data_IF_689230696657
#
_entry.id   IF_689230696657
#
_cell.length_a   1.000
_cell.length_b   1.000
_cell.length_c   1.000
_cell.angle_alpha   90.00
_cell.angle_beta   90.00
_cell.angle_gamma   90.00
#
_symmetry.space_group_name_H-M   'P 1'
#
loop_
_entity.id
_entity.type
_entity.pdbx_description
1 polymer ?
#
# COMPACT_ATOMS: atom_id res chain seq x y z
N UNK A 1 -24.51 5.98 -2.88
CA UNK A 1 -23.60 5.87 -3.64
C UNK A 1 -23.61 4.83 -4.80
N UNK A 2 -22.90 4.86 -5.68
CA UNK A 2 -23.13 4.13 -7.31
C UNK A 2 -22.30 3.34 -7.60
N UNK A 3 -22.04 2.07 -7.88
CA UNK A 3 -20.71 1.47 -7.97
C UNK A 3 -19.79 2.32 -8.80
N UNK A 4 -20.41 3.29 -9.73
CA UNK A 4 -19.48 4.14 -10.87
C UNK A 4 -18.33 5.03 -9.98
N UNK A 5 -18.60 5.48 -8.64
CA UNK A 5 -17.85 6.07 -7.99
C UNK A 5 -16.81 6.04 -7.61
N UNK A 6 -16.47 4.65 -8.08
CA UNK A 6 -15.05 3.65 -7.43
C UNK A 6 -14.65 3.39 -8.83
N UNK A 7 -14.85 3.66 -10.06
CA UNK A 7 -14.27 2.76 -11.14
C UNK A 7 -13.00 4.19 -11.10
N UNK A 8 -12.10 2.80 -11.81
CA UNK A 8 -10.82 3.62 -12.26
C UNK A 8 -10.69 2.73 -13.21
N UNK A 9 -9.34 3.04 -14.54
CA UNK A 9 -8.34 2.18 -15.34
C UNK A 9 -7.44 1.83 -14.87
N UNK A 10 -7.53 0.68 -14.95
CA UNK A 10 -6.62 -0.41 -14.25
C UNK A 10 -6.20 -1.24 -15.74
N UNK A 11 -4.78 -0.84 -15.93
CA UNK A 11 -4.45 -1.41 -17.14
C UNK A 11 -3.35 -2.83 -16.59
N UNK A 12 -4.36 -4.13 -17.16
CA UNK A 12 -4.05 -5.55 -16.58
C UNK A 12 -2.40 -5.79 -16.56
N UNK A 13 -1.69 -4.97 -17.43
CA UNK A 13 -0.17 -5.53 -17.04
C UNK A 13 0.71 -5.52 -15.89
N UNK A 14 -0.48 -3.89 -15.07
CA UNK A 14 0.15 -3.68 -13.64
C UNK A 14 -0.77 -4.65 -12.45
N UNK A 15 -1.16 -5.33 -12.72
CA UNK A 15 -2.07 -6.47 -11.85
C UNK A 15 -0.77 -7.35 -11.87
N UNK A 16 0.04 -7.61 -10.77
CA UNK A 16 1.28 -8.43 -10.27
C UNK A 16 0.31 -10.01 -10.25
N UNK A 17 1.15 -10.63 -11.19
CA UNK A 17 0.83 -12.16 -11.26
C UNK A 17 0.80 -12.97 -10.30
N UNK A 18 2.21 -12.51 -9.50
CA UNK A 18 2.84 -13.52 -8.62
C UNK A 18 3.45 -12.39 -7.60
N UNK A 19 3.63 -12.75 -6.01
CA UNK A 19 3.93 -11.72 -5.04
C UNK A 19 5.49 -11.62 -5.35
N UNK A 20 6.04 -10.61 -5.31
CA UNK A 20 7.61 -9.73 -5.44
C UNK A 20 8.54 -11.16 -4.95
N UNK A 21 9.20 -11.68 -5.52
CA UNK A 21 10.11 -12.42 -5.26
C UNK A 21 11.40 -12.39 -4.03
N UNK A 22 11.21 -10.84 -3.78
CA UNK A 22 11.95 -10.11 -2.50
C UNK A 22 10.42 -9.66 -1.64
N UNK A 23 10.65 -10.40 -0.28
CA UNK A 23 9.26 -9.71 0.53
C UNK A 23 9.04 -8.65 0.94
N UNK A 24 10.33 -8.07 0.85
CA UNK A 24 10.36 -6.38 1.40
C UNK A 24 10.48 -5.43 0.35
N UNK A 25 10.56 -6.27 -1.12
CA UNK A 25 10.49 -5.56 -1.94
C UNK A 25 9.43 -4.31 -2.67
N UNK A 26 8.21 -4.66 -2.22
CA UNK A 26 7.38 -4.25 -2.54
C UNK A 26 7.44 -2.72 -2.40
N UNK A 27 6.40 -1.50 -3.18
CA UNK A 27 6.48 -0.54 -3.35
C UNK A 27 5.44 -0.15 -1.74
N UNK A 28 5.49 0.83 -1.21
CA UNK A 28 4.22 1.43 -0.37
C UNK A 28 3.89 2.84 -1.32
N UNK A 29 2.68 3.33 -1.16
CA UNK A 29 1.95 4.61 -1.17
C UNK A 29 2.11 4.64 0.27
N UNK A 30 2.32 6.08 0.49
CA UNK A 30 1.85 6.60 1.39
C UNK A 30 1.17 7.91 1.14
N UNK A 31 -0.51 7.94 1.65
CA UNK A 31 -0.94 9.25 1.51
C UNK A 31 -1.41 9.79 2.93
N UNK A 32 -1.23 11.04 2.49
CA UNK A 32 -1.18 11.96 3.88
C UNK A 32 -1.79 13.03 3.90
N UNK A 33 -2.89 13.54 4.05
CA UNK A 33 -3.80 15.25 4.04
C UNK A 33 -3.51 15.37 2.32
N UNK A 34 -4.21 14.56 1.11
CA UNK A 34 -3.92 14.57 -0.24
C UNK A 34 -2.16 14.73 -0.60
N UNK A 35 -1.14 15.04 0.36
CA UNK A 35 -0.24 14.26 -0.94
C UNK A 35 0.15 12.80 -0.67
N UNK A 36 0.74 12.86 -1.88
CA UNK A 36 1.16 11.38 -2.29
C UNK A 36 2.88 11.11 -2.30
N UNK A 37 3.13 9.93 -1.42
CA UNK A 37 4.83 9.80 -1.24
C UNK A 37 5.13 8.21 -1.56
N UNK A 38 5.46 8.02 -2.90
CA UNK A 38 6.29 6.66 -2.95
C UNK A 38 7.23 6.59 -2.27
N UNK A 39 7.17 5.30 -1.81
CA UNK A 39 8.60 4.51 -0.55
C UNK A 39 8.44 3.12 -1.13
N UNK A 40 9.30 2.21 -0.22
CA UNK A 40 9.51 1.32 -0.40
C UNK A 40 8.63 0.81 1.13
N UNK A 41 8.39 -0.98 1.09
CA UNK A 41 7.43 -1.33 2.04
C UNK A 41 8.39 -1.73 3.86
N UNK A 42 9.93 -1.43 3.58
CA UNK A 42 10.70 -1.05 3.96
C UNK A 42 11.34 0.06 5.20
N UNK A 43 10.69 1.38 4.49
CA UNK A 43 10.40 2.17 4.95
C UNK A 43 9.27 2.22 6.32
N UNK A 44 8.34 1.06 5.98
CA UNK A 44 7.26 1.69 6.69
C UNK A 44 7.28 1.59 8.46
N UNK A 45 8.59 0.88 8.88
CA UNK A 45 8.51 1.45 10.52
C UNK A 45 8.79 2.72 10.84
N UNK A 46 9.45 3.64 9.89
CA UNK A 46 9.89 5.03 9.83
C UNK A 46 8.24 6.23 10.28
N UNK A 47 7.38 5.32 9.43
CA UNK A 47 5.94 6.16 9.74
C UNK A 47 5.32 5.67 10.71
N UNK A 48 5.90 5.32 11.59
CA UNK A 48 5.16 4.87 12.90
C UNK A 48 5.42 5.74 14.17
N UNK A 49 5.06 5.90 15.10
CA UNK A 49 4.94 6.67 16.21
C UNK A 49 5.41 5.77 17.31
N UNK A 50 6.23 5.83 18.59
CA UNK A 50 6.22 5.75 19.89
C UNK A 50 4.12 5.50 20.62
N UNK A 51 4.06 4.02 20.99
CA UNK A 51 3.00 4.02 21.27
C UNK A 51 1.74 3.50 19.90
N UNK A 52 2.12 3.67 18.77
CA UNK A 52 1.13 3.01 17.53
C UNK A 52 1.00 1.49 17.69
N UNK A 53 -0.36 0.93 17.82
CA UNK A 53 -0.56 -0.53 17.77
C UNK A 53 -0.47 -1.03 16.66
N UNK A 54 -0.38 -1.77 15.76
CA UNK A 54 -0.25 -2.74 14.48
C UNK A 54 -1.17 -4.24 15.41
N UNK A 55 -2.41 -4.15 14.47
CA UNK A 55 -3.03 -4.98 14.45
C UNK A 55 -3.04 -5.58 13.30
N UNK A 56 -2.23 -7.29 13.27
CA UNK A 56 -2.41 -8.16 12.13
C UNK A 56 -3.65 -8.81 12.32
N UNK A 57 -3.72 -9.51 11.37
CA UNK A 57 -4.85 -10.65 10.87
C UNK A 57 -4.17 -11.55 11.21
N UNK A 58 -4.51 -12.56 11.63
CA UNK A 58 -3.59 -14.32 11.86
C UNK A 58 -4.20 -15.36 11.29
N UNK A 59 -4.48 -15.70 10.15
CA UNK A 59 -5.52 -16.33 9.32
C UNK A 59 -5.32 -17.22 9.09
#
# INVERSE_FOLDING_TARGET
MQRSDFFYVLPPHLIAQFPSRLRRGSRLLSVQAGQLQDLQFADFPRLLRKGDLLVFNDT
#
